data_IF_142449212241
#
_entry.id   IF_142449212241
#
_cell.length_a   1.000
_cell.length_b   1.000
_cell.length_c   1.000
_cell.angle_alpha   90.00
_cell.angle_beta   90.00
_cell.angle_gamma   90.00
#
_symmetry.space_group_name_H-M   'P 1'
#
loop_
_entity.id
_entity.type
_entity.pdbx_description
1 polymer ?
#
# COMPACT_ATOMS: atom_id res chain seq x y z
N UNK A 1 -10.86 1.81 -28.42
CA UNK A 1 -9.44 1.42 -27.93
C UNK A 1 -8.97 0.86 -26.80
N UNK A 2 -8.34 0.26 -27.06
CA UNK A 2 -7.77 -0.50 -25.46
C UNK A 2 -5.95 0.52 -25.53
N UNK A 3 -6.79 0.86 -24.37
CA UNK A 3 -5.31 2.35 -24.12
C UNK A 3 -4.57 1.62 -22.90
N UNK A 4 -3.51 0.72 -24.05
CA UNK A 4 -2.36 0.80 -23.81
C UNK A 4 -1.37 0.75 -22.74
N UNK A 5 -1.77 0.71 -21.65
CA UNK A 5 -0.68 0.42 -20.26
C UNK A 5 0.57 1.58 -21.02
N UNK A 6 0.71 2.61 -20.20
CA UNK A 6 2.08 3.03 -20.75
C UNK A 6 3.72 2.52 -20.27
N UNK A 7 3.90 2.24 -21.79
CA UNK A 7 5.57 1.76 -21.00
C UNK A 7 6.16 2.78 -19.96
N UNK A 8 7.26 2.37 -19.39
CA UNK A 8 8.69 2.55 -18.45
C UNK A 8 7.97 4.18 -17.94
N UNK A 9 7.29 3.69 -16.74
CA UNK A 9 5.68 5.05 -16.62
C UNK A 9 5.83 4.56 -15.18
N UNK A 10 5.64 5.66 -14.42
CA UNK A 10 5.59 5.59 -12.63
C UNK A 10 3.80 6.05 -12.62
N UNK A 11 3.14 5.13 -11.95
CA UNK A 11 1.90 5.36 -11.31
C UNK A 11 1.97 5.24 -10.04
N UNK A 12 0.52 6.49 -9.43
CA UNK A 12 0.20 5.83 -8.32
C UNK A 12 -0.49 5.15 -8.43
N UNK A 13 -0.66 4.38 -7.77
CA UNK A 13 -1.81 2.80 -7.29
C UNK A 13 -2.63 3.01 -6.14
N UNK A 14 -3.64 2.69 -6.28
CA UNK A 14 -4.61 2.98 -5.08
C UNK A 14 -5.24 1.48 -4.74
N UNK A 15 -5.77 0.65 -3.34
CA UNK A 15 -6.16 -0.22 -3.63
C UNK A 15 -7.17 -0.08 -2.76
N UNK A 16 -8.25 -0.05 -2.82
CA UNK A 16 -9.58 -0.02 -1.94
C UNK A 16 -9.52 -0.94 -0.44
N UNK A 17 -9.20 -0.61 0.82
CA UNK A 17 -8.86 -1.24 2.06
C UNK A 17 -10.65 -1.76 2.49
N UNK A 18 -11.22 -0.58 2.60
CA UNK A 18 -12.76 -0.67 3.33
C UNK A 18 -13.05 1.07 3.46
N UNK A 19 -14.79 0.97 4.08
CA UNK A 19 -14.68 2.39 4.46
C UNK A 19 -14.79 2.86 5.80
N UNK A 20 -14.71 3.76 6.19
CA UNK A 20 -14.72 3.73 7.65
C UNK A 20 -15.82 5.04 7.87
N UNK A 21 -16.54 5.54 8.63
CA UNK A 21 -17.28 6.42 8.59
C UNK A 21 -17.82 7.07 7.57
N UNK A 22 -18.37 6.46 6.36
CA UNK A 22 -18.32 6.98 5.04
C UNK A 22 -17.34 7.60 4.33
N UNK A 23 -16.09 7.40 4.82
CA UNK A 23 -14.67 7.38 3.77
C UNK A 23 -14.02 6.39 3.61
N UNK A 24 -13.74 6.13 2.01
CA UNK A 24 -13.02 4.60 1.96
C UNK A 24 -11.32 5.41 2.33
N UNK A 25 -10.93 4.17 2.56
CA UNK A 25 -9.63 3.54 2.66
C UNK A 25 -9.21 3.25 1.84
N UNK A 26 -7.81 3.85 1.25
CA UNK A 26 -7.16 3.42 0.75
C UNK A 26 -5.75 2.48 0.59
N UNK A 27 -5.43 1.45 0.05
CA UNK A 27 -3.82 1.55 0.47
C UNK A 27 -2.91 1.87 -0.58
N UNK A 28 -2.18 3.13 -0.63
CA UNK A 28 -1.49 3.32 -1.53
C UNK A 28 0.09 2.76 -1.96
N UNK A 29 0.05 2.38 -3.14
CA UNK A 29 1.83 2.27 -3.99
C UNK A 29 1.92 2.52 -5.04
N UNK A 30 3.23 3.01 -5.32
CA UNK A 30 4.03 2.93 -6.34
C UNK A 30 4.02 1.96 -7.76
N UNK A 31 3.39 2.03 -8.63
CA UNK A 31 3.35 1.34 -9.64
C UNK A 31 4.28 1.61 -10.87
N UNK A 32 5.30 0.98 -10.97
CA UNK A 32 5.69 1.38 -12.56
C UNK A 32 6.10 -0.18 -12.96
N UNK A 33 6.00 0.55 -14.65
CA UNK A 33 6.24 -0.16 -15.43
C UNK A 33 7.36 -0.19 -16.33
N UNK A 34 7.54 -0.72 -17.03
CA UNK A 34 8.95 -1.56 -17.97
C UNK A 34 8.77 -1.33 -19.24
N UNK A 35 9.51 -2.06 -19.87
CA UNK A 35 9.27 -2.66 -21.37
C UNK A 35 7.78 -3.41 -21.46
N UNK A 36 7.78 -3.71 -21.15
CA UNK A 36 6.50 -4.79 -21.22
C UNK A 36 5.24 -4.61 -20.38
N UNK A 37 4.49 -3.02 -20.32
CA UNK A 37 3.74 -3.15 -19.69
C UNK A 37 2.35 -4.39 -20.55
N UNK A 38 1.23 -4.32 -19.79
CA UNK A 38 0.80 -3.93 -18.64
C UNK A 38 1.69 -4.16 -16.84
N UNK A 39 2.54 -4.93 -17.36
CA UNK A 39 3.39 -5.49 -16.48
C UNK A 39 4.28 -4.72 -16.02
N UNK A 40 4.53 -4.87 -14.59
CA UNK A 40 5.69 -4.30 -13.60
C UNK A 40 5.72 -4.21 -12.24
N UNK A 41 6.36 -3.74 -11.95
CA UNK A 41 6.28 -3.93 -9.98
C UNK A 41 5.52 -2.89 -9.58
N UNK A 42 4.94 -3.15 -7.98
CA UNK A 42 4.15 -2.46 -7.79
C UNK A 42 5.18 -2.31 -6.21
N UNK A 43 5.53 -1.07 -5.55
CA UNK A 43 6.17 -0.64 -4.62
C UNK A 43 5.46 -0.22 -3.55
N UNK A 44 5.34 -0.42 -2.01
CA UNK A 44 4.32 -0.27 -1.55
C UNK A 44 5.18 0.12 -0.03
N UNK A 45 4.59 0.38 1.06
CA UNK A 45 4.74 0.64 2.65
C UNK A 45 3.41 -0.30 3.06
N UNK A 46 4.04 -1.71 3.74
CA UNK A 46 2.87 -2.39 3.80
C UNK A 46 2.81 -2.54 5.43
N UNK A 47 2.07 -3.44 6.46
CA UNK A 47 2.32 -4.06 7.63
C UNK A 47 1.71 -5.52 7.34
N UNK A 48 1.49 -5.76 6.37
CA UNK A 48 1.03 -7.05 5.85
C UNK A 48 1.67 -8.17 7.23
N UNK A 49 1.19 -9.11 7.94
CA UNK A 49 1.73 -9.85 8.78
C UNK A 49 2.85 -9.49 9.95
N UNK A 50 2.61 -7.95 9.77
CA UNK A 50 3.28 -7.41 11.02
C UNK A 50 2.22 -6.89 12.00
N UNK A 51 3.04 -6.19 13.42
CA UNK A 51 2.06 -5.25 14.23
C UNK A 51 1.11 -4.17 13.17
N UNK A 52 -0.07 -3.65 13.27
CA UNK A 52 -0.69 -2.24 12.41
C UNK A 52 -0.03 -1.59 12.98
N UNK A 53 0.44 -0.78 11.69
CA UNK A 53 0.86 0.35 12.04
C UNK A 53 3.13 -0.05 11.77
N UNK A 54 3.37 -1.22 12.27
CA UNK A 54 4.79 -1.40 11.89
C UNK A 54 4.78 -1.45 10.62
N UNK A 55 5.08 -0.83 9.81
CA UNK A 55 5.09 -0.45 8.24
C UNK A 55 6.81 -0.98 7.55
N UNK A 56 6.64 -1.47 6.72
CA UNK A 56 7.79 -1.95 5.74
C UNK A 56 7.62 -1.58 4.37
N UNK A 57 8.67 -1.50 3.97
CA UNK A 57 8.62 -1.85 2.41
C UNK A 57 8.85 -2.80 1.87
N UNK A 58 7.52 -3.01 0.93
CA UNK A 58 8.42 -4.12 0.22
C UNK A 58 7.74 -3.83 -1.37
N UNK A 59 8.43 -4.95 -2.12
CA UNK A 59 8.17 -4.54 -3.57
C UNK A 59 7.09 -5.77 -4.19
N UNK A 60 6.32 -5.97 -5.06
CA UNK A 60 5.51 -7.23 -5.70
C UNK A 60 5.64 -6.97 -7.08
N UNK A 61 5.63 -7.89 -7.84
CA UNK A 61 5.18 -8.57 -9.56
C UNK A 61 3.70 -8.00 -9.65
N UNK A 62 3.94 -7.25 -10.31
CA UNK A 62 2.08 -7.27 -10.94
C UNK A 62 1.65 -7.98 -12.66
N UNK A 63 1.12 -8.53 -12.81
CA UNK A 63 1.49 -9.18 -14.22
C UNK A 63 0.74 -8.16 -14.99
N UNK A 64 -0.62 -8.13 -14.75
CA UNK A 64 -1.68 -7.41 -14.87
C UNK A 64 -2.57 -6.91 -13.85
N UNK A 65 -2.28 -5.30 -13.68
CA UNK A 65 -2.75 -4.76 -12.62
C UNK A 65 -4.35 -4.83 -12.79
N UNK A 66 -5.30 -4.52 -14.22
CA UNK A 66 -6.07 -4.54 -14.60
C UNK A 66 -7.00 -5.81 -14.26
N UNK A 67 -6.64 -6.94 -13.54
CA UNK A 67 -7.31 -8.17 -13.13
C UNK A 67 -7.04 -8.18 -11.14
N UNK A 68 -6.75 -7.15 -10.78
CA UNK A 68 -6.56 -6.87 -9.43
C UNK A 68 -7.79 -6.62 -8.70
N UNK A 69 -8.60 -7.61 -7.88
CA UNK A 69 -9.61 -7.15 -7.44
C UNK A 69 -10.01 -6.22 -6.10
N UNK A 70 -9.00 -5.25 -5.89
CA UNK A 70 -8.84 -4.75 -4.71
C UNK A 70 -8.44 -3.44 -5.57
N UNK A 71 -7.49 -3.04 -6.78
CA UNK A 71 -6.73 -2.07 -7.02
C UNK A 71 -8.33 -1.20 -7.80
N UNK A 72 -8.40 -0.06 -7.33
CA UNK A 72 -9.46 1.28 -7.73
C UNK A 72 -9.14 1.50 -9.35
N UNK A 73 -7.73 2.26 -8.84
CA UNK A 73 -7.35 3.04 -9.99
C UNK A 73 -5.54 3.30 -10.03
N UNK A 74 -4.90 3.43 -11.51
CA UNK A 74 -3.75 3.44 -11.23
C UNK A 74 -3.85 4.88 -12.35
N UNK A 75 -2.86 6.03 -11.70
CA UNK A 75 -3.00 7.55 -12.10
C UNK A 75 -1.75 7.41 -12.63
N UNK A 76 -1.18 7.79 -13.92
CA UNK A 76 -0.04 8.38 -14.04
C UNK A 76 0.48 9.52 -13.69
N UNK A 77 1.68 9.06 -13.01
CA UNK A 77 2.20 10.52 -12.84
C UNK A 77 3.14 11.47 -13.51
N UNK A 78 4.51 10.33 -14.35
CA UNK A 78 5.37 10.60 -14.80
C UNK A 78 5.78 9.57 -15.78
N UNK A 79 6.73 9.84 -16.81
CA UNK A 79 7.53 8.71 -17.48
C UNK A 79 8.77 8.64 -17.20
N UNK A 80 9.27 7.20 -17.08
CA UNK A 80 10.42 7.31 -16.04
C UNK A 80 11.29 8.48 -17.32
N UNK A 81 12.76 9.22 -16.73
CA UNK A 81 13.19 9.56 -17.45
C UNK A 81 14.53 9.20 -17.26
N UNK A 82 14.71 8.07 -16.45
CA UNK A 82 16.31 6.84 -16.45
C UNK A 82 15.78 6.26 -15.98
N UNK A 83 16.05 4.86 -16.37
CA UNK A 83 15.88 3.41 -15.87
C UNK A 83 17.12 3.12 -14.46
N UNK A 84 17.60 4.00 -14.10
CA UNK A 84 18.63 4.12 -13.13
C UNK A 84 17.28 3.05 -11.91
N UNK A 85 18.04 2.75 -10.72
CA UNK A 85 17.24 1.35 -9.99
C UNK A 85 16.62 2.17 -8.95
N UNK A 86 15.33 1.91 -9.43
CA UNK A 86 14.16 2.64 -9.14
C UNK A 86 13.84 1.91 -7.94
N UNK A 87 13.86 0.70 -7.66
CA UNK A 87 13.84 0.11 -6.54
C UNK A 87 14.68 0.25 -5.57
N UNK A 88 16.10 0.51 -5.72
CA UNK A 88 17.05 1.05 -4.79
C UNK A 88 16.61 2.44 -4.23
N UNK A 89 16.25 3.11 -5.08
CA UNK A 89 15.64 4.63 -4.44
C UNK A 89 14.64 4.09 -4.08
N UNK A 90 13.95 3.75 -4.09
CA UNK A 90 12.27 3.58 -2.96
C UNK A 90 12.90 3.11 -1.80
N UNK A 91 13.34 2.05 -2.19
CA UNK A 91 13.95 1.38 -0.77
C UNK A 91 15.14 2.31 -0.03
N UNK A 92 15.12 3.00 -0.01
CA UNK A 92 15.89 3.95 0.39
C UNK A 92 14.71 5.28 0.94
N UNK A 93 13.86 5.16 0.94
CA UNK A 93 13.19 5.88 1.28
C UNK A 93 12.82 5.81 2.89
N UNK A 94 12.93 6.67 3.94
CA UNK A 94 12.96 6.31 5.25
C UNK A 94 11.73 6.05 5.63
N UNK A 95 11.73 5.32 6.43
CA UNK A 95 9.93 4.55 6.80
C UNK A 95 9.75 4.56 8.35
N UNK A 96 9.28 4.66 9.39
CA UNK A 96 8.82 4.56 10.57
C UNK A 96 9.45 5.60 11.34
N UNK A 97 10.57 6.25 10.61
CA UNK A 97 11.37 7.31 11.72
C UNK A 97 10.63 8.64 11.81
N UNK A 98 10.45 8.79 13.61
CA UNK A 98 9.83 10.18 13.77
C UNK A 98 10.58 11.18 13.23
N UNK A 99 12.09 10.99 13.44
CA UNK A 99 12.76 12.50 12.65
C UNK A 99 12.59 12.78 11.17
N UNK A 100 12.32 12.13 10.37
CA UNK A 100 12.26 11.57 8.79
C UNK A 100 10.70 11.85 8.49
N UNK A 101 10.07 12.15 9.78
CA UNK A 101 8.26 12.41 9.34
C UNK A 101 7.77 13.90 8.63
N UNK A 102 7.34 13.81 7.52
CA UNK A 102 7.16 15.21 6.73
C UNK A 102 6.45 15.85 7.89
N UNK A 103 6.64 17.26 7.46
CA UNK A 103 5.88 18.26 8.05
C UNK A 103 4.10 18.53 7.99
N UNK A 104 3.89 18.69 9.19
CA UNK A 104 2.04 18.17 9.14
C UNK A 104 1.65 16.69 9.17
N UNK A 105 2.28 15.91 8.66
CA UNK A 105 2.06 14.18 8.82
C UNK A 105 2.15 14.14 10.34
N UNK A 106 1.39 13.65 10.88
CA UNK A 106 0.99 12.94 12.13
C UNK A 106 1.78 11.60 12.57
N UNK A 107 2.11 10.48 11.54
CA UNK A 107 2.69 9.83 11.61
C UNK A 107 2.60 8.91 10.31
N UNK A 108 3.56 7.85 10.05
CA UNK A 108 4.01 7.17 8.86
C UNK A 108 2.73 6.52 8.32
N UNK A 109 2.29 6.52 7.49
CA UNK A 109 1.06 5.83 6.61
C UNK A 109 2.04 5.27 5.03
N UNK A 110 1.45 4.20 4.60
CA UNK A 110 1.19 3.94 3.43
C UNK A 110 0.89 5.30 2.38
N UNK A 111 0.52 6.01 2.41
CA UNK A 111 -0.07 7.31 1.54
C UNK A 111 1.60 8.31 1.89
N UNK A 112 2.04 8.24 3.50
CA UNK A 112 2.86 9.32 3.78
C UNK A 112 4.24 8.75 2.97
N UNK A 113 4.88 7.52 3.14
CA UNK A 113 6.03 7.03 2.25
C UNK A 113 5.26 7.43 0.89
N UNK A 114 4.30 7.43 0.37
CA UNK A 114 4.24 7.42 -1.66
C UNK A 114 4.55 9.21 -1.53
N UNK A 115 3.87 9.51 -0.77
CA UNK A 115 4.33 11.03 -0.84
C UNK A 115 6.17 11.42 -1.12
N UNK A 116 6.66 10.69 0.08
CA UNK A 116 7.81 11.03 0.39
C UNK A 116 8.71 10.55 -1.20
N UNK A 117 8.35 9.13 -1.54
CA UNK A 117 8.73 8.20 -2.69
C UNK A 117 9.02 9.36 -4.15
N UNK A 118 7.69 10.07 -4.41
CA UNK A 118 7.63 10.83 -5.50
C UNK A 118 8.66 11.78 -5.21
N UNK A 119 8.75 12.91 -4.24
CA UNK A 119 9.42 13.70 -3.62
C UNK A 119 11.19 13.35 -4.10
N UNK A 120 11.48 12.15 -3.35
CA UNK A 120 12.65 11.38 -3.52
C UNK A 120 12.94 11.17 -5.16
N UNK A 121 12.09 10.68 -5.93
CA UNK A 121 12.55 10.47 -7.05
C UNK A 121 12.59 11.98 -8.29
N UNK A 122 11.50 12.45 -7.50
CA UNK A 122 11.56 14.00 -8.36
C UNK A 122 12.84 14.55 -7.90
N UNK A 123 13.52 14.48 -6.74
CA UNK A 123 14.79 15.08 -6.68
C UNK A 123 15.96 14.32 -7.17
N UNK A 124 16.08 13.25 -7.22
CA UNK A 124 16.50 12.48 -7.92
C UNK A 124 16.84 12.35 -9.65
N UNK A 125 15.99 13.26 -10.39
CA UNK A 125 15.78 13.45 -11.54
C UNK A 125 15.34 11.86 -12.19
N UNK A 126 14.42 11.40 -11.59
CA UNK A 126 13.92 10.06 -11.91
C UNK A 126 12.84 9.86 -12.77
N UNK A 127 12.05 10.96 -11.93
CA UNK A 127 10.50 11.31 -12.67
C UNK A 127 10.57 12.88 -12.75
N UNK A 128 9.60 13.53 -13.52
CA UNK A 128 9.25 14.95 -13.51
C UNK A 128 7.82 15.03 -13.40
N UNK A 129 7.28 15.48 -11.55
CA UNK A 129 6.57 15.90 -11.31
C UNK A 129 5.42 16.94 -11.89
N UNK A 130 4.83 17.33 -12.64
CA UNK A 130 4.15 18.42 -12.85
C UNK A 130 3.22 18.90 -11.57
N UNK A 131 2.58 18.42 -10.74
CA UNK A 131 2.01 18.81 -9.88
C UNK A 131 3.08 18.97 -8.43
N UNK A 132 2.30 19.76 -7.39
CA UNK A 132 3.02 19.49 -5.91
C UNK A 132 2.10 17.90 -5.73
N UNK A 133 2.93 17.37 -4.79
CA UNK A 133 2.47 15.91 -4.35
C UNK A 133 0.94 15.86 -3.39
N UNK A 134 0.83 17.20 -2.56
CA UNK A 134 -0.78 17.51 -2.17
C UNK A 134 -1.48 17.46 -2.90
N UNK A 135 -1.50 18.47 -3.82
CA UNK A 135 -2.47 18.17 -4.88
C UNK A 135 -2.79 17.07 -6.00
N UNK A 136 -1.49 16.62 -5.83
CA UNK A 136 -1.84 14.82 -6.74
C UNK A 136 -2.54 13.95 -5.47
N UNK A 137 -2.46 13.77 -4.16
CA UNK A 137 -2.81 13.49 -3.23
C UNK A 137 -4.62 13.90 -3.31
N UNK A 138 -4.78 15.10 -3.32
CA UNK A 138 -6.23 15.16 -3.27
C UNK A 138 -6.98 14.92 -4.32
N UNK A 139 -6.59 15.09 -5.55
CA UNK A 139 -7.18 14.66 -6.91
C UNK A 139 -7.28 12.98 -7.11
N UNK A 140 -6.36 12.22 -6.32
CA UNK A 140 -5.69 10.91 -6.53
C UNK A 140 -7.12 10.21 -5.23
N UNK A 141 -7.73 10.93 -4.35
CA UNK A 141 -8.66 10.45 -3.36
C UNK A 141 -10.15 10.97 -4.69
N UNK A 142 -10.29 11.93 -5.08
CA UNK A 142 -11.24 11.87 -5.82
C UNK A 142 -11.66 11.31 -6.89
N UNK A 143 -10.45 11.05 -7.59
CA UNK A 143 -10.63 10.10 -8.97
C UNK A 143 -11.30 8.44 -8.15
N UNK A 144 -10.80 8.07 -6.84
CA UNK A 144 -10.54 6.59 -6.64
C UNK A 144 -12.68 6.41 -6.05
N UNK A 145 -12.65 7.64 -5.33
CA UNK A 145 -14.19 7.78 -4.31
C UNK A 145 -14.83 7.72 -5.49
N UNK A 146 -14.67 8.61 -6.94
CA UNK A 146 -16.05 8.15 -7.74
C UNK A 146 -15.67 7.31 -8.62
N UNK A 147 -14.66 6.68 -9.00
CA UNK A 147 -15.07 5.57 -9.49
C UNK A 147 -14.88 3.76 -8.46
N UNK A 148 -14.66 4.04 -7.61
CA UNK A 148 -14.69 2.83 -6.47
C UNK A 148 -16.39 2.14 -6.81
N UNK A 149 -17.25 2.82 -6.72
CA UNK A 149 -18.52 1.74 -6.79
C UNK A 149 -18.98 1.37 -7.93
N UNK A 150 -18.17 1.45 -9.37
CA UNK A 150 -18.54 1.10 -10.20
C UNK A 150 -17.52 0.00 -10.41
N UNK A 151 -16.43 0.10 -9.46
CA UNK A 151 -15.23 -1.40 -9.53
C UNK A 151 -16.09 -2.41 -8.49
N UNK A 152 -15.79 -1.90 -7.62
CA UNK A 152 -15.83 -3.12 -6.35
C UNK A 152 -17.29 -3.68 -6.17
N UNK A 153 -18.70 -2.94 -6.88
CA UNK A 153 -20.10 -3.36 -6.89
C UNK A 153 -20.63 -3.69 -8.96
N UNK A 154 -19.55 -2.92 -9.33
CA UNK A 154 -20.73 -3.03 -10.83
C UNK A 154 -19.00 -4.20 -12.01
N UNK A 155 -18.09 -4.37 -11.58
CA UNK A 155 -17.32 -5.71 -12.23
C UNK A 155 -16.42 -4.73 -13.16
N UNK A 156 -16.37 -3.74 -13.06
CA UNK A 156 -15.53 -2.76 -14.01
C UNK A 156 -14.23 -2.56 -14.04
N UNK A 157 -13.73 -2.35 -15.27
CA UNK A 157 -11.85 -3.17 -15.10
C UNK A 157 -10.79 -1.60 -14.68
N UNK A 158 -10.29 -2.01 -13.93
CA UNK A 158 -9.36 -0.87 -13.31
C UNK A 158 -9.09 0.18 -14.11
N UNK A 159 -9.23 1.35 -13.23
CA UNK A 159 -9.15 2.68 -13.91
C UNK A 159 -8.28 3.16 -14.12
N UNK A 160 -7.43 3.05 -15.43
CA UNK A 160 -6.07 3.35 -16.24
C UNK A 160 -5.97 5.02 -16.78
N UNK A 161 -5.55 5.50 -16.14
CA UNK A 161 -4.76 6.95 -16.47
C UNK A 161 -3.48 7.22 -17.25
N UNK A 162 -3.94 7.17 -18.32
CA UNK A 162 -2.50 7.54 -19.07
C UNK A 162 -1.94 8.54 -19.48
N UNK A 163 -2.50 9.34 -18.97
CA UNK A 163 -1.95 10.82 -19.07
C UNK A 163 -2.75 11.40 -17.83
N UNK A 164 -1.69 12.40 -16.88
CA UNK A 164 -2.10 13.37 -16.11
C UNK A 164 -3.12 14.20 -15.86
N UNK A 165 -3.33 14.49 -17.27
CA UNK A 165 -4.25 15.29 -17.37
C UNK A 165 -6.00 15.03 -17.25
N UNK A 166 -6.17 13.70 -17.63
CA UNK A 166 -7.12 13.12 -17.69
C UNK A 166 -7.76 12.78 -16.55
N UNK A 167 -6.71 12.74 -15.49
CA UNK A 167 -7.37 12.62 -14.15
C UNK A 167 -7.58 13.45 -13.08
N UNK A 168 -6.72 14.45 -13.91
CA UNK A 168 -7.08 15.86 -13.32
C UNK A 168 -7.96 16.65 -13.58
N UNK A 169 -8.83 16.23 -14.56
CA UNK A 169 -9.81 16.72 -15.61
C UNK A 169 -10.65 16.19 -14.45
N UNK A 170 -11.23 14.69 -14.65
CA UNK A 170 -11.42 14.15 -13.85
C UNK A 170 -11.88 14.59 -12.16
N UNK A 171 -10.83 14.53 -11.57
CA UNK A 171 -10.94 14.96 -10.17
C UNK A 171 -11.85 16.88 -10.34
N UNK A 172 -11.35 17.78 -11.36
CA UNK A 172 -11.81 18.75 -11.27
C UNK A 172 -13.59 18.56 -11.64
N UNK A 173 -14.06 18.34 -12.45
CA UNK A 173 -15.44 17.46 -12.37
C UNK A 173 -16.12 16.92 -11.66
N UNK A 174 -15.80 16.21 -10.12
CA UNK A 174 -15.83 15.25 -9.27
C UNK A 174 -15.81 16.42 -8.13
N UNK A 175 -15.25 17.35 -7.78
CA UNK A 175 -15.00 18.78 -7.25
C UNK A 175 -16.11 20.39 -7.37
N UNK A 176 -16.65 19.65 -8.66
CA UNK A 176 -17.92 20.96 -8.81
C UNK A 176 -18.89 20.82 -8.09
N UNK A 177 -18.45 22.33 -7.44
CA UNK A 177 -19.88 22.51 -6.51
C UNK A 177 -21.47 22.53 -6.94
N UNK A 178 -21.62 23.04 -8.13
CA UNK A 178 -22.82 22.92 -9.27
C UNK A 178 -23.43 21.84 -9.32
N UNK A 179 -23.06 20.37 -9.27
CA UNK A 179 -23.08 18.98 -9.14
C UNK A 179 -23.82 18.69 -7.97
N UNK A 180 -24.38 19.16 -7.66
CA UNK A 180 -25.46 19.29 -6.13
C UNK A 180 -26.51 18.56 -6.21
N UNK A 181 -26.20 17.04 -6.71
CA UNK A 181 -27.33 15.79 -5.83
C UNK A 181 -26.40 14.88 -5.06
N UNK A 182 -25.43 14.76 -4.66
CA UNK A 182 -24.91 14.56 -3.67
C UNK A 182 -24.75 15.47 -1.59
N UNK A 183 -25.27 14.80 -1.29
CA UNK A 183 -25.40 15.39 0.20
C UNK A 183 -24.29 15.45 0.24
N UNK A 184 -23.35 16.71 0.68
CA UNK A 184 -22.26 16.78 1.13
C UNK A 184 -21.83 15.89 2.75
N UNK A 185 -21.09 14.52 2.65
CA UNK A 185 -20.96 14.52 3.76
C UNK A 185 -20.23 15.63 5.13
N UNK A 186 -20.80 15.91 5.72
CA UNK A 186 -20.98 16.59 6.54
C UNK A 186 -18.91 17.00 6.82
N UNK A 187 -18.79 18.39 6.55
CA UNK A 187 -17.26 18.96 7.28
C UNK A 187 -17.39 19.19 8.33
N UNK A 188 -17.12 17.69 9.17
CA UNK A 188 -16.97 17.83 10.56
C UNK A 188 -15.42 18.17 11.25
N UNK A 189 -15.53 19.64 11.89
CA UNK A 189 -14.58 20.15 12.43
C UNK A 189 -13.55 19.02 13.19
N UNK A 190 -12.18 18.90 12.50
CA UNK A 190 -11.44 17.56 12.52
C UNK A 190 -10.44 17.50 13.82
N UNK A 191 -11.36 17.12 14.81
CA UNK A 191 -10.84 16.32 16.09
C UNK A 191 -9.54 15.27 15.71
N UNK A 192 -8.26 15.49 16.59
CA UNK A 192 -7.47 14.45 16.14
C UNK A 192 -8.02 12.96 15.95
N UNK A 193 -8.04 12.78 14.78
CA UNK A 193 -8.75 11.21 14.41
C UNK A 193 -7.71 10.02 15.41
N UNK A 194 -8.25 10.00 16.94
CA UNK A 194 -7.90 8.76 17.22
C UNK A 194 -8.11 7.40 16.36
N UNK A 195 -6.97 6.83 15.72
CA UNK A 195 -6.95 5.68 14.99
C UNK A 195 -6.94 4.42 15.92
N UNK A 196 -7.83 3.85 15.73
CA UNK A 196 -8.19 2.44 16.60
C UNK A 196 -8.03 1.86 15.35
N UNK A 197 -6.85 0.71 15.49
CA UNK A 197 -5.83 0.43 14.60
C UNK A 197 -6.55 -0.88 13.72
N UNK A 198 -6.91 -0.86 12.36
CA UNK A 198 -7.71 -1.89 12.20
C UNK A 198 -6.39 -3.61 11.78
N UNK A 199 -7.29 -4.60 11.31
CA UNK A 199 -6.14 -5.34 11.00
C UNK A 199 -5.15 -5.16 9.91
N UNK A 200 -3.93 -6.09 9.80
CA UNK A 200 -2.81 -5.67 8.74
C UNK A 200 -3.44 -5.20 7.33
N UNK A 201 -2.96 -5.07 6.69
CA UNK A 201 -3.30 -3.93 5.35
C UNK A 201 -3.41 -5.35 4.29
N UNK A 202 -4.37 -6.60 4.26
CA UNK A 202 -4.47 -6.96 3.37
C UNK A 202 -4.78 -7.01 1.75
N UNK A 203 -3.89 -6.90 1.27
CA UNK A 203 -3.97 -6.34 0.22
C UNK A 203 -4.56 -7.51 -0.89
N UNK A 204 -4.66 -8.25 -1.15
CA UNK A 204 -5.08 -9.20 -2.15
C UNK A 204 -4.76 -10.48 -0.85
N UNK A 205 -6.19 -11.61 -1.22
CA UNK A 205 -5.61 -13.11 -0.61
C UNK A 205 -4.74 -13.99 -0.89
N UNK A 206 -3.88 -13.98 -0.45
CA UNK A 206 -2.75 -14.87 -1.24
C UNK A 206 -3.27 -16.22 -1.51
N UNK A 207 -3.01 -16.70 -2.73
CA UNK A 207 -3.77 -18.30 -3.35
C UNK A 207 -2.64 -18.54 -2.47
N UNK A 208 -2.86 -19.06 -1.06
CA UNK A 208 -2.74 -20.56 -0.57
C UNK A 208 -2.84 -21.77 -1.03
N UNK A 209 -1.65 -21.86 -2.07
CA UNK A 209 -1.14 -22.98 -2.46
C UNK A 209 -1.08 -24.15 -1.59
N UNK A 210 -1.80 -24.55 -0.77
CA UNK A 210 -1.49 -26.04 -0.45
C UNK A 210 -1.55 -26.70 -1.45
N UNK A 211 0.12 -27.36 -1.82
CA UNK A 211 0.23 -28.37 -2.21
C UNK A 211 -0.28 -29.88 -1.29
N UNK A 212 -1.57 -29.83 -1.81
CA UNK A 212 -1.86 -31.12 -1.35
C UNK A 212 -1.06 -32.12 -2.37
N UNK A 213 -0.22 -32.95 -1.70
CA UNK A 213 0.72 -33.75 -2.28
C UNK A 213 -0.40 -34.80 -3.62
N UNK A 214 -0.84 -34.61 -4.39
CA UNK A 214 -1.51 -36.43 -5.62
C UNK A 214 -0.25 -37.05 -5.80
N UNK A 215 -0.37 -37.55 -5.34
CA UNK A 215 0.24 -39.16 -6.02
C UNK A 215 -0.29 -39.38 -7.50
N UNK A 216 0.55 -39.87 -8.00
CA UNK A 216 0.27 -40.09 -9.43
C UNK A 216 -0.27 -41.64 -10.02
N UNK A 217 -1.53 -41.27 -10.39
CA UNK A 217 -2.63 -42.03 -11.35
C UNK A 217 -2.22 -42.57 -12.57
N UNK A 218 -2.22 -43.46 -12.97
CA UNK A 218 -1.77 -44.31 -14.14
C UNK A 218 -3.07 -43.65 -15.19
N UNK A 219 -2.27 -43.79 -16.56
CA UNK A 219 -2.95 -44.24 -17.70
C UNK A 219 -4.24 -44.23 -18.14
N UNK A 220 -4.81 -43.61 -18.69
CA UNK A 220 -6.06 -43.88 -19.59
C UNK A 220 -6.18 -43.10 -20.88
N UNK A 221 -5.90 -43.84 -22.39
CA UNK A 221 -6.52 -43.27 -23.18
C UNK A 221 -8.25 -43.68 -23.17
N UNK A 222 -8.95 -42.53 -23.93
CA UNK A 222 -10.64 -42.93 -23.88
C UNK A 222 -11.34 -41.29 -24.70
N UNK A 223 -11.45 -41.02 -26.11
CA UNK A 223 -12.28 -40.65 -26.36
C UNK A 223 -13.54 -41.41 -26.43
N UNK A 224 -14.70 -40.23 -25.55
CA UNK A 224 -15.98 -40.43 -26.06
C UNK A 224 -16.79 -39.06 -25.24
N UNK A 225 -17.69 -38.72 -25.93
CA UNK A 225 -19.13 -38.06 -25.70
C UNK A 225 -19.80 -37.68 -24.60
N UNK A 226 -20.39 -36.26 -24.70
CA UNK A 226 -21.03 -35.75 -23.49
C UNK A 226 -22.77 -36.24 -23.42
N UNK A 227 -22.68 -37.11 -22.26
CA UNK A 227 -24.01 -37.41 -22.26
C UNK A 227 -24.38 -36.06 -21.48
N UNK A 228 -25.74 -35.99 -21.86
CA UNK A 228 -26.85 -34.72 -21.32
C UNK A 228 -27.84 -35.35 -20.38
N UNK A 229 -27.74 -35.53 -19.06
CA UNK A 229 -28.57 -36.15 -18.30
C UNK A 229 -28.76 -35.82 -16.82
N UNK A 230 -30.40 -35.46 -16.67
CA UNK A 230 -30.61 -35.34 -15.42
C UNK A 230 -30.21 -35.61 -13.87
N UNK A 231 -29.94 -34.61 -13.09
CA UNK A 231 -29.41 -34.95 -11.73
C UNK A 231 -30.37 -35.45 -10.86
N UNK A 232 -29.74 -36.46 -10.26
CA UNK A 232 -30.66 -37.06 -9.19
C UNK A 232 -30.45 -36.26 -8.00
N UNK A 233 -31.86 -36.42 -7.69
CA UNK A 233 -32.12 -35.33 -5.94
C UNK A 233 -31.36 -35.96 -4.78
N UNK A 234 -31.17 -35.04 -3.55
CA UNK A 234 -30.47 -35.64 -2.17
C UNK A 234 -31.40 -36.73 -1.43
N UNK A 235 -30.41 -37.71 -0.76
CA UNK A 235 -30.76 -37.79 0.04
C UNK A 235 -29.69 -37.98 1.18
N UNK A 236 -29.43 -37.53 2.23
CA UNK A 236 -29.25 -37.88 3.31
C UNK A 236 -29.52 -38.82 4.06
N UNK A 237 -28.95 -40.42 4.69
CA UNK A 237 -29.11 -39.86 6.16
C UNK A 237 -27.90 -40.45 6.80
N UNK A 238 -27.85 -40.24 8.72
CA UNK A 238 -27.63 -40.31 9.81
C UNK A 238 -25.81 -40.26 10.07
N UNK A 239 -25.48 -40.47 11.06
CA UNK A 239 -24.40 -40.28 11.80
C UNK A 239 -23.89 -41.81 12.69
N UNK A 240 -22.89 -42.34 12.37
CA UNK A 240 -22.46 -43.47 13.04
C UNK A 240 -21.36 -43.07 13.84
N UNK A 241 -22.07 -43.24 15.36
CA UNK A 241 -21.32 -43.21 16.48
C UNK A 241 -20.67 -44.34 17.14
N UNK A 242 -19.27 -44.01 18.16
CA UNK A 242 -18.79 -44.90 19.28
C UNK A 242 -17.34 -45.48 18.47
N UNK A 243 -16.11 -45.17 19.10
CA UNK A 243 -15.74 -45.73 19.88
C UNK A 243 -14.39 -45.16 20.30
N UNK A 244 -14.30 -44.24 21.73
CA UNK A 244 -13.56 -44.59 22.76
C UNK A 244 -12.20 -44.83 22.37
N UNK A 245 -11.31 -44.09 23.33
CA UNK A 245 -9.88 -44.82 23.48
C UNK A 245 -9.41 -43.49 24.26
N UNK A 246 -9.11 -43.49 25.87
CA UNK A 246 -7.83 -43.34 26.68
C UNK A 246 -7.74 -42.00 26.46
N UNK A 247 -8.50 -41.08 28.30
CA UNK A 247 -7.90 -39.96 28.61
C UNK A 247 -6.18 -40.34 29.10
N UNK A 248 -5.57 -39.24 28.96
CA UNK A 248 -4.19 -39.62 29.19
C UNK A 248 -3.83 -38.29 31.28
N UNK A 249 -4.13 -38.74 32.12
CA UNK A 249 -3.38 -38.75 33.24
C UNK A 249 -3.39 -36.91 33.43
N UNK A 250 -3.89 -36.19 34.28
CA UNK A 250 -3.31 -34.61 34.69
C UNK A 250 -2.61 -34.97 35.66
N UNK A 251 -0.99 -34.70 35.43
CA UNK A 251 -0.35 -34.19 36.67
C UNK A 251 0.05 -33.03 37.06
N UNK A 252 0.09 -32.48 38.47
CA UNK A 252 0.80 -30.95 38.42
C UNK A 252 1.92 -30.84 37.71
N UNK A 253 2.07 -29.73 36.96
CA UNK A 253 3.33 -29.26 36.42
C UNK A 253 4.04 -28.56 37.70
N UNK A 254 5.64 -28.73 37.56
CA UNK A 254 6.11 -27.78 38.31
C UNK A 254 6.41 -26.42 38.53
N UNK A 255 6.31 -25.33 39.64
CA UNK A 255 6.21 -24.58 39.94
C UNK A 255 7.47 -23.52 39.66
N UNK A 256 7.37 -23.00 38.03
CA UNK A 256 8.66 -22.16 37.69
C UNK A 256 8.93 -20.99 38.57
N UNK A 257 9.80 -20.82 39.06
CA UNK A 257 10.23 -19.55 39.88
C UNK A 257 10.59 -18.68 39.60
N UNK A 258 9.42 -17.54 39.71
CA UNK A 258 10.72 -16.54 39.26
C UNK A 258 11.50 -16.00 39.87
N UNK A 259 12.66 -15.44 38.81
CA UNK A 259 13.73 -14.46 39.77
C UNK A 259 13.48 -13.19 39.08
N UNK A 260 13.14 -13.03 40.13
CA UNK A 260 13.01 -11.34 40.18
C UNK A 260 14.08 -10.55 39.43
N UNK A 261 14.75 -9.68 38.64
CA UNK A 261 15.79 -9.41 38.64
C UNK A 261 15.79 -7.66 39.88
N UNK A 262 16.82 -7.84 41.11
CA UNK A 262 16.91 -6.34 41.59
C UNK A 262 17.30 -5.49 41.19
N UNK A 263 16.42 -4.50 40.83
CA UNK A 263 16.90 -3.09 40.40
C UNK A 263 16.79 -2.57 41.93
N UNK A 264 18.69 -2.52 41.74
CA UNK A 264 19.18 -1.82 43.05
C UNK A 264 19.37 0.11 42.53
N UNK A 265 19.67 0.94 43.19
CA UNK A 265 19.15 1.90 42.49
C UNK A 265 20.59 2.69 42.20
N UNK A 266 20.87 3.04 40.96
CA UNK A 266 22.19 3.52 40.11
C UNK A 266 22.38 4.89 41.01
N UNK A 267 24.00 4.56 40.85
CA UNK A 267 24.57 6.01 41.59
C UNK A 267 23.91 7.22 40.16
N UNK A 268 24.31 8.44 40.89
CA UNK A 268 24.76 9.82 40.28
C UNK A 268 25.71 9.80 39.64
N UNK A 269 25.70 10.28 38.78
CA UNK A 269 26.76 10.83 38.04
C UNK A 269 26.57 12.23 37.82
N UNK A 270 27.19 13.50 38.71
CA UNK A 270 27.17 14.66 38.36
C UNK A 270 28.32 14.69 37.38
N UNK A 271 27.50 16.33 37.13
CA UNK A 271 28.40 16.92 35.52
C UNK A 271 29.38 16.87 35.76
N UNK A 272 30.30 17.32 34.07
CA UNK A 272 30.82 18.03 33.93
C UNK A 272 30.92 18.61 32.68
N UNK A 273 30.30 19.75 32.28
CA UNK A 273 30.42 20.90 30.77
C UNK A 273 32.22 20.85 30.65
N UNK A 274 32.39 20.95 29.59
CA UNK A 274 33.43 22.22 28.76
C UNK A 274 32.29 23.19 27.75
N UNK A 275 32.69 24.33 27.95
CA UNK A 275 32.03 25.67 27.60
C UNK A 275 33.31 26.23 26.49
N UNK A 276 32.97 25.54 25.48
CA UNK A 276 34.21 26.34 24.50
C UNK A 276 33.11 26.06 22.43
N UNK A 277 33.15 27.15 21.72
CA UNK A 277 33.96 28.54 21.84
C UNK A 277 33.01 29.14 20.32
N UNK A 278 32.95 30.21 20.27
CA UNK A 278 32.45 31.51 19.49
C UNK A 278 33.86 31.42 18.34
N UNK A 279 32.98 31.26 16.87
CA UNK A 279 33.96 31.26 15.42
C UNK A 279 33.03 31.93 15.02
N UNK A 280 33.46 33.11 14.61
CA UNK A 280 32.62 34.01 13.65
C UNK A 280 33.45 34.22 12.34
N UNK A 281 33.51 33.35 11.34
CA UNK A 281 34.23 33.99 10.04
C UNK A 281 33.31 34.54 8.69
N UNK A 282 33.27 35.93 8.73
CA UNK A 282 32.65 36.51 7.83
C UNK A 282 33.79 36.46 6.53
N UNK A 283 33.51 36.21 5.03
CA UNK A 283 34.18 35.80 4.13
C UNK A 283 33.05 36.53 3.04
N UNK A 284 33.10 38.08 2.79
CA UNK A 284 32.75 38.69 1.86
C UNK A 284 33.35 38.25 0.25
N UNK A 285 33.12 38.07 -0.51
CA UNK A 285 33.89 38.31 -1.91
C UNK A 285 33.15 38.99 -2.98
N UNK A 286 32.85 39.62 -3.06
CA UNK A 286 33.17 40.89 -4.20
C UNK A 286 33.67 40.87 -5.47
N UNK A 287 33.74 41.18 -6.63
CA UNK A 287 34.42 41.05 -7.78
C UNK A 287 34.34 39.72 -8.71
N UNK A 288 33.89 40.06 -10.09
CA UNK A 288 34.09 41.41 -10.98
C UNK A 288 33.40 41.20 -12.57
N UNK A 289 32.50 42.11 -13.16
CA UNK A 289 32.40 42.43 -14.64
C UNK A 289 33.54 41.84 -15.61
N UNK A 290 32.74 41.27 -16.09
CA UNK A 290 32.91 41.89 -18.51
C UNK A 290 32.09 40.71 -18.98
N UNK A 291 30.65 41.25 -20.02
CA UNK A 291 30.93 42.29 -21.18
C UNK A 291 32.42 41.99 -21.93
N UNK A 292 31.83 41.94 -22.73
CA UNK A 292 32.53 41.39 -24.32
C UNK A 292 31.53 40.33 -25.52
#
# INVERSE_FOLDING_TARGET
MEDNVANGSVFIALQYLYTENGRNKYHWGIFVTYRNAPKGMLHHATDVNRRPMDLYYETREITDPARSQSLVVCLKVSSLLSSADISHCLSAVPLMRRSRLPRHEPRWTCRVWVKEALNYLHRARIIQCHLDVDTMEHYCNLVADGDMPARIFGNENVGFFNHPEDWVEQARKQNDPDRMDIEPASRGRGTPERYFGPKPMDTEPTPTRTLRSFEPAARGRGTTERYYGPKPMDTEPTPTRTQRHASPYYGPTPMDTEVTPYYGPRPMVTETTPHHGRGTHRRTHQLHRRSG
#
